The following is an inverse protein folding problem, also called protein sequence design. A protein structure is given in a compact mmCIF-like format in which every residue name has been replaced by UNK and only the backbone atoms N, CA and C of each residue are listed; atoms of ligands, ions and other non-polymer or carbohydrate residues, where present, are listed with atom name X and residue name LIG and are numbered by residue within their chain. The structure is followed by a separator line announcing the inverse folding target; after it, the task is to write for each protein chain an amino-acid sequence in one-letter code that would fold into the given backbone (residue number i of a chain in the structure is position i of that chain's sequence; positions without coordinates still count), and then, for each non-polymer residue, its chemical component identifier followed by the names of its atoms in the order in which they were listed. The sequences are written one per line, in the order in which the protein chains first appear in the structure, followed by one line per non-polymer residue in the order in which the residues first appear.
data_IF_564857628328
#
_entry.id   IF_564857628328
#
_cell.length_a   1.000
_cell.length_b   1.000
_cell.length_c   1.000
_cell.angle_alpha   90.00
_cell.angle_beta   90.00
_cell.angle_gamma   90.00
#
_symmetry.space_group_name_H-M   'P 1'
#
loop_
_entity.id
_entity.type
_entity.pdbx_description
1 polymer ?
#
# COMPACT_ATOMS: atom_id res chain seq x y z
N UNK A 1 -19.59 0.32 -25.68
CA UNK A 1 -19.15 -0.05 -24.10
C UNK A 1 -18.09 -0.32 -24.80
N UNK A 2 -16.55 -0.03 -23.97
CA UNK A 2 -15.48 -0.75 -24.16
C UNK A 2 -15.53 -1.23 -22.68
N UNK A 3 -14.96 -2.51 -23.13
CA UNK A 3 -15.02 -3.54 -22.12
C UNK A 3 -13.31 -3.17 -21.62
N UNK A 4 -12.76 -2.87 -20.82
CA UNK A 4 -11.41 -3.11 -19.95
C UNK A 4 -11.28 -3.74 -19.59
N UNK A 5 -10.69 -5.12 -19.56
CA UNK A 5 -9.90 -6.41 -19.03
C UNK A 5 -8.88 -6.05 -18.42
N UNK A 6 -8.36 -5.94 -17.23
CA UNK A 6 -6.90 -6.16 -16.84
C UNK A 6 -6.58 -7.63 -16.31
N UNK A 7 -5.55 -7.88 -17.00
CA UNK A 7 -4.93 -8.57 -16.86
C UNK A 7 -3.55 -8.89 -16.21
N UNK A 8 -3.94 -9.40 -14.49
CA UNK A 8 -2.08 -9.11 -14.52
C UNK A 8 -1.28 -11.01 -14.04
N UNK A 9 -0.38 -11.16 -14.01
CA UNK A 9 0.06 -12.65 -14.04
C UNK A 9 1.27 -12.55 -12.96
N UNK A 10 0.74 -13.09 -11.38
CA UNK A 10 2.14 -12.96 -10.49
C UNK A 10 2.47 -14.68 -10.82
N UNK A 11 4.16 -14.96 -10.78
CA UNK A 11 4.33 -16.30 -10.93
C UNK A 11 3.07 -17.16 -11.97
N UNK A 12 2.98 -18.77 -11.79
CA UNK A 12 2.20 -19.21 -12.74
C UNK A 12 0.47 -19.33 -12.55
N UNK A 13 0.36 -18.17 -11.61
CA UNK A 13 -1.38 -18.00 -11.47
C UNK A 13 -1.70 -16.98 -12.29
N UNK A 14 -2.77 -17.19 -12.84
CA UNK A 14 -3.31 -15.56 -13.70
C UNK A 14 -4.78 -15.74 -12.59
N UNK A 15 -4.84 -14.42 -11.92
CA UNK A 15 -6.07 -13.85 -11.21
C UNK A 15 -6.97 -12.90 -12.65
N UNK A 16 -8.45 -13.77 -12.76
CA UNK A 16 -9.29 -12.85 -13.53
C UNK A 16 -10.51 -12.22 -12.21
N UNK A 17 -10.34 -10.57 -12.71
CA UNK A 17 -11.34 -10.08 -11.91
C UNK A 17 -12.58 -9.67 -12.89
N UNK A 18 -13.98 -10.39 -12.50
CA UNK A 18 -14.57 -9.50 -13.07
C UNK A 18 -15.47 -8.25 -13.06
N UNK A 19 -15.95 -7.56 -14.18
CA UNK A 19 -16.12 -6.13 -13.88
C UNK A 19 -17.49 -5.89 -13.68
N UNK A 20 -18.33 -6.93 -13.80
CA UNK A 20 -19.97 -7.00 -13.57
C UNK A 20 -19.83 -6.72 -11.80
N UNK A 21 -19.18 -6.68 -11.14
CA UNK A 21 -19.54 -6.69 -9.38
C UNK A 21 -19.92 -4.97 -9.28
N UNK A 22 -20.59 -4.46 -9.79
CA UNK A 22 -20.90 -2.97 -9.12
C UNK A 22 -20.19 -2.56 -7.69
N UNK A 23 -18.64 -2.19 -7.88
CA UNK A 23 -18.12 -1.70 -6.93
C UNK A 23 -18.60 -0.78 -6.05
N UNK A 24 -19.07 -0.97 -4.94
CA UNK A 24 -19.78 0.56 -4.03
C UNK A 24 -18.73 1.07 -4.28
N UNK A 25 -18.53 2.31 -4.72
CA UNK A 25 -17.34 2.90 -4.81
C UNK A 25 -17.36 4.21 -3.40
N UNK A 26 -18.45 4.14 -2.46
CA UNK A 26 -18.04 4.96 -1.45
C UNK A 26 -17.53 3.85 -0.03
N UNK A 27 -17.72 2.90 -0.35
CA UNK A 27 -17.37 1.50 0.74
C UNK A 27 -16.61 1.53 0.41
N UNK A 28 -15.40 1.22 -0.95
CA UNK A 28 -14.53 1.20 -1.39
C UNK A 28 -13.31 2.22 -0.86
N UNK A 29 -13.71 3.40 -1.04
CA UNK A 29 -13.02 4.99 -0.87
C UNK A 29 -12.88 4.55 0.74
N UNK A 30 -14.37 4.45 1.62
CA UNK A 30 -13.45 4.95 2.91
C UNK A 30 -12.60 3.48 3.90
N UNK A 31 -13.06 2.41 2.78
CA UNK A 31 -12.17 1.43 3.23
C UNK A 31 -10.24 1.98 3.07
N UNK A 32 -10.24 2.08 1.76
CA UNK A 32 -8.71 2.30 1.53
C UNK A 32 -8.64 3.52 1.81
N UNK A 33 -8.88 4.72 2.29
CA UNK A 33 -9.26 6.12 3.68
C UNK A 33 -8.66 5.59 4.94
N UNK A 34 -9.60 4.34 5.49
CA UNK A 34 -8.83 3.46 6.28
C UNK A 34 -7.46 3.36 6.43
N UNK A 35 -7.24 2.69 5.54
CA UNK A 35 -6.00 1.77 5.14
C UNK A 35 -4.49 2.98 5.13
N UNK A 36 -5.01 4.21 4.15
CA UNK A 36 -3.79 5.30 3.65
C UNK A 36 -4.01 5.43 5.31
N UNK A 37 -4.81 5.67 6.29
CA UNK A 37 -4.14 6.32 7.52
C UNK A 37 -3.36 5.55 8.43
N UNK A 38 -3.44 3.95 8.44
CA UNK A 38 -3.17 3.39 9.04
C UNK A 38 -1.49 3.07 8.59
N UNK A 39 -1.47 3.17 7.58
CA UNK A 39 -0.26 3.10 6.79
C UNK A 39 0.52 3.88 7.09
N UNK A 40 -0.26 5.46 7.31
CA UNK A 40 0.74 6.65 7.71
C UNK A 40 1.06 6.18 8.79
N UNK A 41 0.49 6.27 9.41
CA UNK A 41 0.79 6.03 11.21
C UNK A 41 2.01 4.95 11.32
N UNK A 42 1.92 3.99 10.71
CA UNK A 42 2.95 3.00 10.30
C UNK A 42 4.24 3.79 9.72
N UNK A 43 4.38 4.24 8.71
CA UNK A 43 5.51 4.85 8.05
C UNK A 43 5.99 6.12 9.18
N UNK A 44 5.33 6.75 9.90
CA UNK A 44 5.44 8.11 10.83
C UNK A 44 5.92 7.02 12.08
N UNK A 45 5.85 6.21 12.37
CA UNK A 45 6.66 5.56 13.29
C UNK A 45 7.54 4.72 12.76
N UNK A 46 7.95 4.41 12.08
CA UNK A 46 9.09 3.24 11.45
C UNK A 46 10.48 5.14 11.02
N UNK A 47 9.77 5.95 10.80
CA UNK A 47 10.51 6.90 10.41
C UNK A 47 11.23 7.47 11.90
N UNK A 48 10.44 7.63 12.68
CA UNK A 48 10.76 8.13 13.98
C UNK A 48 11.64 7.42 14.79
N UNK A 49 11.62 6.06 14.87
CA UNK A 49 12.38 4.90 15.22
C UNK A 49 13.60 4.87 14.32
N UNK A 50 13.90 5.13 13.06
CA UNK A 50 15.13 5.40 12.33
C UNK A 50 15.63 6.81 12.43
N UNK A 51 15.05 7.56 12.92
CA UNK A 51 15.90 8.75 13.11
C UNK A 51 16.17 8.80 14.48
N UNK A 52 15.65 7.77 15.22
CA UNK A 52 16.33 7.89 17.07
C UNK A 52 17.65 7.10 17.01
N UNK A 53 18.51 7.05 18.37
CA UNK A 53 19.64 6.43 18.23
C UNK A 53 19.51 4.90 17.52
N UNK A 54 18.16 4.22 18.23
CA UNK A 54 18.32 2.90 17.43
C UNK A 54 19.22 2.90 16.16
N UNK A 55 19.05 3.81 15.22
CA UNK A 55 19.83 3.21 14.21
C UNK A 55 21.33 3.56 13.99
N UNK A 56 21.98 3.91 15.09
CA UNK A 56 23.35 3.97 15.60
C UNK A 56 23.41 2.53 16.41
N UNK A 57 23.04 2.44 17.03
CA UNK A 57 22.76 1.24 18.51
C UNK A 57 22.34 0.15 18.10
N UNK A 58 21.61 -0.14 17.64
CA UNK A 58 21.10 -1.62 16.64
C UNK A 58 21.68 -2.25 15.99
N UNK A 59 21.93 -3.64 15.76
CA UNK A 59 22.57 -3.87 14.86
C UNK A 59 22.45 -4.02 13.30
N UNK A 60 23.15 -3.90 12.29
CA UNK A 60 22.67 -3.57 11.08
C UNK A 60 22.08 -4.27 10.16
N UNK A 61 21.72 -5.46 10.51
CA UNK A 61 20.48 -6.30 9.78
C UNK A 61 19.74 -6.02 10.15
N UNK A 62 19.21 -5.41 11.26
CA UNK A 62 17.82 -5.24 11.58
C UNK A 62 17.53 -4.06 11.50
N UNK A 63 18.42 -2.75 11.76
CA UNK A 63 18.32 -1.46 10.87
C UNK A 63 18.07 -1.49 9.80
N UNK A 64 18.70 -2.45 8.89
CA UNK A 64 18.30 -2.88 7.42
C UNK A 64 16.85 -3.07 6.82
N UNK A 65 16.52 -4.45 8.13
CA UNK A 65 15.24 -4.79 8.26
C UNK A 65 13.98 -3.91 8.42
N UNK A 66 14.14 -3.07 9.30
CA UNK A 66 13.07 -1.61 9.59
C UNK A 66 12.75 -0.65 8.36
N UNK A 67 14.41 -0.30 7.65
CA UNK A 67 14.41 0.62 6.20
C UNK A 67 13.65 -0.03 5.11
N UNK A 68 13.55 -1.86 5.26
CA UNK A 68 12.96 -2.42 3.88
C UNK A 68 11.32 -2.60 4.28
N UNK A 69 10.83 -2.31 5.42
CA UNK A 69 9.47 -2.61 5.76
C UNK A 69 9.15 -1.21 5.80
N UNK A 70 9.95 0.28 6.11
CA UNK A 70 9.59 1.36 6.11
C UNK A 70 8.86 1.02 4.02
N UNK A 71 10.08 1.31 3.98
CA UNK A 71 9.94 0.99 2.14
C UNK A 71 8.69 0.72 1.48
N UNK A 72 8.25 -0.57 1.99
CA UNK A 72 7.46 -1.60 1.49
C UNK A 72 6.23 -0.86 1.56
N UNK A 73 5.83 -0.36 3.19
CA UNK A 73 4.64 0.40 3.71
C UNK A 73 4.24 1.88 2.59
N UNK A 74 5.34 2.60 2.06
CA UNK A 74 5.62 4.15 1.23
C UNK A 74 4.78 3.17 0.24
N UNK A 75 6.12 2.29 -0.55
CA UNK A 75 5.17 2.04 -2.08
C UNK A 75 3.50 1.46 -1.44
N UNK A 76 3.19 0.46 -0.65
CA UNK A 76 1.62 0.53 -0.69
C UNK A 76 0.95 1.66 -0.64
N UNK A 77 1.36 2.26 0.49
CA UNK A 77 0.56 3.66 0.58
C UNK A 77 0.98 4.61 -1.23
N UNK A 78 1.76 4.88 -1.78
CA UNK A 78 1.28 5.26 -2.81
C UNK A 78 0.50 4.39 -4.03
N UNK A 79 0.74 2.77 -3.98
CA UNK A 79 -0.60 2.03 -4.57
C UNK A 79 -2.04 2.54 -4.32
N UNK A 80 -2.16 2.61 -2.90
CA UNK A 80 -3.48 3.20 -2.45
C UNK A 80 -4.11 4.68 -2.75
N UNK A 81 -3.41 5.35 -3.23
CA UNK A 81 -3.23 6.93 -3.39
C UNK A 81 -3.94 7.23 -5.00
N UNK A 82 -2.91 6.08 -5.58
CA UNK A 82 -3.18 6.31 -7.02
C UNK A 82 -4.61 5.43 -7.36
N UNK A 83 -5.10 4.36 -6.21
CA UNK A 83 -5.84 3.55 -6.50
C UNK A 83 -7.70 4.45 -6.24
N UNK A 84 -7.49 5.46 -4.96
CA UNK A 84 -8.44 6.38 -4.82
C UNK A 84 -8.80 7.28 -5.30
N UNK A 85 -7.55 7.91 -6.06
CA UNK A 85 -7.50 8.82 -6.93
C UNK A 85 -8.51 8.32 -8.36
N UNK A 86 -8.38 7.05 -8.67
CA UNK A 86 -8.84 6.45 -9.76
C UNK A 86 -10.28 6.11 -9.45
N UNK A 87 -10.88 5.90 -8.10
CA UNK A 87 -12.15 5.80 -7.46
C UNK A 87 -13.13 7.25 -7.69
N UNK A 88 -12.01 8.02 -7.18
CA UNK A 88 -13.14 9.42 -6.91
C UNK A 88 -12.98 10.13 -8.36
N UNK A 89 -12.54 9.73 -9.12
CA UNK A 89 -12.93 10.50 -10.90
C UNK A 89 -13.93 10.00 -11.35
#
# INVERSE_FOLDING_TARGET
SITSNISLVVGTTQIYLDTQETIDKETETKRIEKELQNLQEQINRLESLLNSPFSKKAPNEVVLKEKDKLHKYKQSHTTLLARIHDLTK
#
